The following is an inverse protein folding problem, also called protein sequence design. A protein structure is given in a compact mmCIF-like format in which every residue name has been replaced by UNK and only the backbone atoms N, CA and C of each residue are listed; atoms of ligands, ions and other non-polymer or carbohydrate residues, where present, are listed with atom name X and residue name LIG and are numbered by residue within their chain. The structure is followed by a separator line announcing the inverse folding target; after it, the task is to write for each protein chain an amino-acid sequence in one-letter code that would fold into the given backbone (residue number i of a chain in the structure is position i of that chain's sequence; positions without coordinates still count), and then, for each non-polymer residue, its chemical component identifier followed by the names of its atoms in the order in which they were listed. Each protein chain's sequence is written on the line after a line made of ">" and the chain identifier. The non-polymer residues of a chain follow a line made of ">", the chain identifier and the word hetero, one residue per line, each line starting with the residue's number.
data_IF_234087786387
#
_entry.id   IF_234087786387
#
_cell.length_a   1.000
_cell.length_b   1.000
_cell.length_c   1.000
_cell.angle_alpha   90.00
_cell.angle_beta   90.00
_cell.angle_gamma   90.00
#
_symmetry.space_group_name_H-M   'P 1'
#
loop_
_entity.id
_entity.type
_entity.pdbx_description
1 polymer ?
#
# COMPACT_ATOMS: atom_id res chain seq x y z
N UNK A 1 4.05 -8.15 20.45
CA UNK A 1 4.60 -6.83 21.51
C UNK A 1 2.68 -6.91 22.32
N UNK A 2 2.43 -6.19 23.38
CA UNK A 2 0.90 -6.03 23.94
C UNK A 2 0.73 -5.10 23.12
N UNK A 3 -0.70 -5.51 22.36
CA UNK A 3 -1.68 -3.97 21.49
C UNK A 3 -1.46 -3.01 22.46
N UNK A 4 -2.27 -2.61 23.31
CA UNK A 4 -2.80 -1.43 24.06
C UNK A 4 -1.35 -0.67 23.99
N UNK A 5 -0.05 -1.24 24.61
CA UNK A 5 0.93 -0.61 24.69
C UNK A 5 1.48 0.11 23.12
N UNK A 6 1.19 -0.55 22.29
CA UNK A 6 1.70 -0.76 20.67
C UNK A 6 0.49 0.27 20.39
N UNK A 7 -0.68 1.10 20.71
CA UNK A 7 -1.78 1.70 20.72
C UNK A 7 -1.63 2.81 20.95
N UNK A 8 -0.87 3.04 22.15
CA UNK A 8 -0.89 4.48 22.86
C UNK A 8 0.18 5.59 22.73
N UNK A 9 0.91 5.49 20.85
CA UNK A 9 1.07 6.43 20.63
C UNK A 9 -0.07 7.38 19.36
N UNK A 10 -0.78 6.77 19.46
CA UNK A 10 -2.01 7.25 18.40
C UNK A 10 -2.97 8.14 19.31
N UNK A 11 -2.27 8.12 20.84
CA UNK A 11 -3.01 9.23 21.45
C UNK A 11 -4.49 9.24 21.18
N UNK A 12 -5.64 8.18 21.38
CA UNK A 12 -6.86 8.24 20.86
C UNK A 12 -8.31 8.83 21.78
N UNK A 13 -7.61 9.30 23.06
CA UNK A 13 -8.33 9.92 24.20
C UNK A 13 -8.20 11.77 24.46
N UNK A 14 -7.20 11.87 23.32
CA UNK A 14 -7.24 13.36 23.24
C UNK A 14 -7.73 14.19 21.96
N UNK A 15 -7.80 12.96 20.78
CA UNK A 15 -8.54 13.74 19.56
C UNK A 15 -10.01 13.69 19.66
N UNK A 16 -10.44 15.26 19.34
CA UNK A 16 -11.91 15.33 19.55
C UNK A 16 -12.96 14.71 19.08
N UNK A 17 -13.70 14.22 19.44
CA UNK A 17 -14.85 13.62 18.70
C UNK A 17 -15.30 14.11 17.84
N UNK A 18 -15.96 15.53 17.91
CA UNK A 18 -16.55 16.10 16.95
C UNK A 18 -15.39 16.38 15.10
N UNK A 19 -14.06 16.38 15.87
CA UNK A 19 -13.30 16.01 14.38
C UNK A 19 -13.48 14.41 14.04
N UNK A 20 -13.73 13.51 15.14
CA UNK A 20 -13.76 11.93 14.51
C UNK A 20 -14.80 11.88 13.64
N UNK A 21 -16.04 12.79 14.13
CA UNK A 21 -17.40 12.28 13.59
C UNK A 21 -17.68 13.29 11.83
N UNK A 22 -16.67 14.36 12.15
CA UNK A 22 -16.61 14.88 10.82
C UNK A 22 -15.67 14.30 10.02
N UNK A 23 -14.53 13.43 10.41
CA UNK A 23 -13.78 12.10 9.65
C UNK A 23 -14.85 10.85 9.01
N UNK A 24 -15.85 10.93 9.87
CA UNK A 24 -16.96 9.62 9.39
C UNK A 24 -17.74 10.35 8.50
N UNK A 25 -18.03 11.27 8.82
CA UNK A 25 -19.50 12.01 7.70
C UNK A 25 -18.66 12.71 6.44
N UNK A 26 -17.59 12.55 6.33
CA UNK A 26 -16.66 12.72 4.96
C UNK A 26 -16.61 11.51 4.32
N UNK A 27 -17.15 10.62 4.99
CA UNK A 27 -16.72 9.07 4.36
C UNK A 27 -15.08 8.59 3.65
N UNK A 28 -14.20 9.22 4.46
CA UNK A 28 -13.37 9.27 4.18
C UNK A 28 -12.38 9.84 2.73
N UNK A 29 -13.09 10.11 2.15
CA UNK A 29 -12.54 10.72 0.88
C UNK A 29 -11.71 11.65 1.03
N UNK A 30 -11.66 12.71 2.18
CA UNK A 30 -10.60 13.91 2.51
C UNK A 30 -10.33 14.07 3.80
N UNK A 31 -9.28 14.53 3.51
CA UNK A 31 -8.21 14.61 4.75
C UNK A 31 -8.82 15.63 5.61
N UNK A 32 -9.61 15.82 6.57
CA UNK A 32 -9.64 16.36 7.83
C UNK A 32 -8.53 16.77 8.15
N UNK A 33 -8.05 18.65 8.46
CA UNK A 33 -7.03 18.99 9.41
C UNK A 33 -7.54 18.49 11.00
N UNK A 34 -6.53 18.52 11.57
CA UNK A 34 -6.54 18.17 12.83
C UNK A 34 -6.02 19.21 13.34
N UNK A 35 -6.26 19.61 14.92
CA UNK A 35 -5.07 20.49 15.79
C UNK A 35 -3.77 20.44 15.58
N UNK A 36 -2.84 21.29 15.36
CA UNK A 36 -1.68 21.01 14.80
C UNK A 36 -0.66 20.31 16.16
N UNK A 37 -0.72 20.54 17.31
CA UNK A 37 -0.31 20.11 18.33
C UNK A 37 -0.58 19.00 19.06
N UNK A 38 -2.03 18.17 18.08
CA UNK A 38 -2.57 17.00 18.15
C UNK A 38 -1.95 15.80 16.87
N UNK A 39 -1.31 16.63 15.98
CA UNK A 39 -0.76 16.26 14.35
C UNK A 39 0.60 16.07 14.53
N UNK A 40 1.31 16.36 15.32
CA UNK A 40 2.56 16.91 15.96
C UNK A 40 2.95 15.89 16.69
N UNK A 41 1.93 15.19 17.87
CA UNK A 41 2.34 14.47 18.86
C UNK A 41 1.65 12.95 18.25
N UNK A 42 0.75 12.69 17.31
CA UNK A 42 0.35 11.81 16.46
C UNK A 42 1.86 11.58 15.04
N UNK A 43 2.51 12.80 14.89
CA UNK A 43 3.75 12.55 14.13
C UNK A 43 4.80 11.88 15.09
N UNK A 44 5.42 12.42 16.07
CA UNK A 44 6.64 12.14 16.56
C UNK A 44 6.78 10.69 17.08
N UNK A 45 4.85 9.57 17.10
CA UNK A 45 5.15 8.36 17.04
C UNK A 45 6.30 7.44 16.42
N UNK A 46 6.34 8.09 14.81
CA UNK A 46 6.87 7.62 13.78
C UNK A 46 6.47 6.17 13.08
N UNK A 47 7.62 6.04 12.47
CA UNK A 47 7.35 4.63 12.00
C UNK A 47 7.32 3.51 12.71
N UNK A 48 8.56 3.51 13.52
CA UNK A 48 8.57 2.42 14.69
C UNK A 48 7.11 2.13 15.53
N UNK A 49 6.72 3.01 15.50
CA UNK A 49 5.52 2.42 16.42
C UNK A 49 4.49 2.01 15.78
N UNK A 50 4.30 2.67 14.59
CA UNK A 50 3.28 2.20 13.32
C UNK A 50 3.75 0.71 13.39
N UNK A 51 4.90 0.06 12.97
CA UNK A 51 5.81 -1.01 12.93
C UNK A 51 5.49 -1.90 14.03
N UNK A 52 5.51 -1.50 15.08
CA UNK A 52 5.02 -2.45 16.62
C UNK A 52 3.54 -2.47 16.56
N UNK A 53 2.73 -1.83 16.80
CA UNK A 53 1.33 -1.50 16.40
C UNK A 53 0.87 -2.58 14.84
N UNK A 54 1.48 -2.65 14.06
CA UNK A 54 1.77 -3.80 12.98
C UNK A 54 2.10 -5.55 13.33
N UNK A 55 2.89 -5.46 13.40
CA UNK A 55 3.05 -6.90 14.13
C UNK A 55 2.52 -7.50 15.63
N UNK A 56 1.87 -6.38 16.47
CA UNK A 56 1.03 -6.84 18.08
C UNK A 56 -0.14 -7.49 17.23
N UNK A 57 -0.93 -6.75 16.32
CA UNK A 57 -2.02 -7.27 15.54
C UNK A 57 -2.03 -8.38 14.70
N UNK A 58 -0.86 -8.45 14.06
CA UNK A 58 -0.25 -9.66 13.30
C UNK A 58 0.05 -10.68 14.46
N UNK A 59 0.71 -10.93 15.67
CA UNK A 59 0.41 -11.73 16.52
C UNK A 59 -0.59 -12.25 16.72
N UNK A 60 -1.38 -11.69 17.25
CA UNK A 60 -2.92 -11.90 17.84
C UNK A 60 -3.83 -12.55 16.84
N UNK A 61 -3.81 -11.70 15.67
CA UNK A 61 -4.33 -12.69 14.58
C UNK A 61 -3.95 -14.09 14.07
N UNK A 62 -2.25 -14.59 14.03
CA UNK A 62 -2.02 -15.60 14.27
C UNK A 62 -2.54 -16.47 15.10
N UNK A 63 -2.55 -15.98 16.32
CA UNK A 63 -3.14 -16.55 17.70
C UNK A 63 -4.63 -16.90 17.40
N UNK A 64 -5.47 -16.27 17.46
CA UNK A 64 -7.03 -16.48 16.67
C UNK A 64 -6.75 -17.41 16.03
N UNK A 65 -5.91 -17.68 14.85
CA UNK A 65 -6.47 -18.91 13.84
C UNK A 65 -5.89 -20.16 14.17
N UNK A 66 -5.07 -20.08 15.43
CA UNK A 66 -4.37 -21.42 16.01
C UNK A 66 -4.88 -21.97 17.08
N UNK A 67 -5.82 -20.34 18.25
CA UNK A 67 -6.62 -21.19 19.28
C UNK A 67 -8.08 -21.88 19.04
N UNK A 68 -8.68 -21.28 17.81
CA UNK A 68 -9.65 -21.75 17.07
C UNK A 68 -10.12 -23.28 17.05
N UNK A 69 -9.05 -23.97 17.65
CA UNK A 69 -9.04 -25.53 18.06
C UNK A 69 -8.88 -26.25 19.19
N UNK A 70 -8.60 -24.98 20.06
CA UNK A 70 -8.42 -25.44 21.59
C UNK A 70 -8.97 -24.80 22.69
N UNK A 71 -9.66 -25.14 23.72
CA UNK A 71 -10.19 -24.58 25.16
C UNK A 71 -9.43 -23.45 25.77
N UNK A 72 -7.98 -23.13 24.69
CA UNK A 72 -7.40 -21.77 25.54
C UNK A 72 -8.06 -20.57 24.67
N UNK A 73 -8.88 -20.22 25.14
CA UNK A 73 -9.56 -19.48 24.12
C UNK A 73 -8.64 -17.69 25.10
N UNK A 74 -7.58 -17.47 24.08
CA UNK A 74 -7.41 -16.26 24.07
C UNK A 74 -7.89 -15.19 23.25
N UNK A 75 -8.38 -14.22 24.45
CA UNK A 75 -9.14 -13.30 24.45
C UNK A 75 -9.14 -12.20 23.10
N UNK A 76 -10.09 -12.18 22.35
CA UNK A 76 -10.30 -11.77 20.74
C UNK A 76 -10.14 -10.06 21.06
N UNK A 77 -9.49 -9.61 20.02
CA UNK A 77 -9.22 -8.52 19.79
C UNK A 77 -10.04 -7.02 19.84
N UNK A 78 -11.07 -7.79 19.14
CA UNK A 78 -12.58 -6.81 19.89
C UNK A 78 -12.92 -6.52 21.39
N UNK A 79 -12.28 -7.48 21.72
CA UNK A 79 -12.50 -7.76 23.29
C UNK A 79 -11.58 -6.67 24.36
N UNK A 80 -10.43 -7.31 23.86
CA UNK A 80 -9.33 -6.41 24.49
C UNK A 80 -9.48 -4.73 24.02
N UNK A 81 -9.58 -4.21 23.25
CA UNK A 81 -9.90 -2.65 22.80
C UNK A 81 -11.17 -2.66 23.72
N UNK A 82 -12.61 -3.06 23.53
CA UNK A 82 -13.55 -2.53 23.90
C UNK A 82 -13.57 -2.57 25.16
N UNK A 83 -13.01 -4.10 26.10
CA UNK A 83 -12.75 -3.91 27.75
C UNK A 83 -12.00 -2.51 28.34
N UNK A 84 -10.76 -2.30 27.43
CA UNK A 84 -9.72 -1.03 27.80
C UNK A 84 -10.55 0.30 27.42
N UNK A 85 -11.55 0.40 26.65
CA UNK A 85 -12.20 1.77 26.52
C UNK A 85 -11.79 1.99 24.99
N UNK A 86 -11.35 1.63 24.15
CA UNK A 86 -10.35 2.21 22.99
C UNK A 86 -11.42 2.26 21.97
N UNK A 87 -11.75 3.57 21.81
CA UNK A 87 -12.72 3.89 20.79
C UNK A 87 -12.13 3.48 19.16
N UNK A 88 -12.83 2.48 18.58
CA UNK A 88 -12.83 1.94 17.49
C UNK A 88 -13.12 3.17 16.29
N UNK A 89 -13.62 3.83 16.52
CA UNK A 89 -14.44 4.92 15.70
C UNK A 89 -13.16 6.17 15.44
N UNK A 90 -12.46 6.10 16.78
CA UNK A 90 -11.09 7.63 16.95
C UNK A 90 -9.77 6.55 15.75
N UNK A 91 -10.00 5.36 16.49
CA UNK A 91 -8.79 4.56 15.82
C UNK A 91 -8.80 4.50 13.85
N UNK A 92 -9.89 4.11 13.88
CA UNK A 92 -10.33 4.20 12.39
C UNK A 92 -9.76 5.57 11.46
N UNK A 93 -10.13 6.56 12.18
CA UNK A 93 -10.42 8.26 11.97
C UNK A 93 -8.73 8.65 11.92
N UNK A 94 -7.96 8.38 13.21
CA UNK A 94 -6.86 8.24 13.17
C UNK A 94 -6.03 7.63 11.88
N UNK A 95 -5.97 6.33 11.34
CA UNK A 95 -5.54 5.09 10.47
C UNK A 95 -5.85 6.14 9.82
N UNK A 96 -6.91 6.67 9.27
CA UNK A 96 -7.31 7.22 7.74
C UNK A 96 -6.64 8.65 7.19
N UNK A 97 -6.23 9.79 8.57
CA UNK A 97 -5.47 10.75 8.63
C UNK A 97 -4.06 10.71 8.17
N UNK A 98 -3.70 9.28 8.53
CA UNK A 98 -2.42 9.10 8.00
C UNK A 98 -2.46 8.53 6.35
N UNK A 99 -3.39 7.63 6.07
CA UNK A 99 -3.47 6.95 4.60
C UNK A 99 -3.85 7.93 3.73
N UNK A 100 -4.83 9.29 4.38
CA UNK A 100 -4.69 10.32 2.83
C UNK A 100 -3.65 11.31 3.32
N UNK A 101 -3.15 11.20 4.41
CA UNK A 101 -1.51 12.41 3.67
C UNK A 101 -0.66 12.02 2.66
N UNK A 102 -0.77 10.65 2.74
CA UNK A 102 0.03 9.81 1.30
C UNK A 102 -0.45 10.72 0.01
N UNK A 103 -1.82 11.26 -0.26
CA UNK A 103 -2.28 11.60 -1.41
C UNK A 103 -1.69 12.73 -1.79
N UNK A 104 -1.12 13.89 -0.80
CA UNK A 104 -0.78 14.93 -0.60
C UNK A 104 0.46 15.45 -2.11
N UNK A 105 0.35 16.29 -2.68
CA UNK A 105 1.65 16.97 -3.76
C UNK A 105 2.59 17.40 -2.48
N UNK A 106 4.06 16.21 -2.35
CA UNK A 106 5.38 16.90 -2.02
C UNK A 106 5.07 15.61 -0.66
N UNK A 107 4.09 14.64 -0.54
CA UNK A 107 4.30 13.85 0.47
C UNK A 107 5.56 12.89 1.06
N UNK A 108 6.16 13.41 2.15
CA UNK A 108 7.73 12.82 2.35
C UNK A 108 7.66 11.36 3.14
N UNK A 109 9.08 11.20 2.91
CA UNK A 109 9.10 9.64 3.06
C UNK A 109 8.27 9.16 4.19
N UNK A 110 8.33 9.86 5.54
CA UNK A 110 7.77 9.37 6.84
C UNK A 110 6.54 9.64 6.90
N UNK A 111 5.63 10.56 6.19
CA UNK A 111 4.00 10.32 5.56
C UNK A 111 3.73 9.21 4.60
N UNK A 112 4.72 9.08 3.61
CA UNK A 112 4.70 7.41 2.97
C UNK A 112 4.56 6.30 3.53
N UNK A 113 5.44 6.28 4.59
CA UNK A 113 5.67 4.92 5.18
C UNK A 113 4.96 4.85 6.20
N UNK A 114 4.25 6.29 7.22
CA UNK A 114 3.44 5.47 8.37
C UNK A 114 1.87 5.94 7.66
N UNK A 115 1.70 6.06 6.35
CA UNK A 115 0.33 5.95 5.92
C UNK A 115 0.50 4.35 5.16
N UNK A 116 1.31 3.86 4.80
CA UNK A 116 1.36 2.58 4.80
C UNK A 116 0.92 1.26 5.64
N UNK A 117 1.78 1.80 6.52
CA UNK A 117 1.37 1.30 8.08
C UNK A 117 0.40 1.10 8.25
N UNK A 118 -0.04 2.39 8.58
CA UNK A 118 -1.50 2.58 9.12
C UNK A 118 -2.29 1.88 8.01
N UNK A 119 -2.96 1.84 6.87
CA UNK A 119 -3.24 0.83 5.83
C UNK A 119 -3.02 -0.64 6.70
N UNK A 120 -1.86 -0.85 6.38
CA UNK A 120 -1.54 -2.40 6.69
C UNK A 120 -2.02 -2.78 8.28
N UNK A 121 -2.41 -1.73 9.35
CA UNK A 121 -2.94 -1.86 10.24
C UNK A 121 -4.59 -2.12 9.73
N UNK A 122 -4.85 -1.21 9.45
CA UNK A 122 -6.82 -1.26 8.62
C UNK A 122 -6.96 -2.00 8.28
N UNK A 123 -6.28 -2.88 7.21
CA UNK A 123 -6.51 -4.21 6.44
C UNK A 123 -6.68 -5.31 7.84
N UNK A 124 -5.37 -5.15 8.15
CA UNK A 124 -5.46 -6.60 9.07
C UNK A 124 -6.63 -6.47 10.00
N UNK A 125 -7.14 -4.99 10.68
CA UNK A 125 -8.34 -5.32 11.43
C UNK A 125 -9.76 -5.17 10.65
N UNK A 126 -9.66 -5.02 9.33
CA UNK A 126 -10.62 -5.49 9.05
C UNK A 126 -10.62 -7.24 8.67
N UNK A 127 -9.85 -7.93 8.35
CA UNK A 127 -9.40 -9.55 8.38
C UNK A 127 -9.69 -9.98 9.87
N UNK A 128 -9.84 -9.30 10.93
CA UNK A 128 -10.51 -10.09 11.61
C UNK A 128 -11.88 -10.15 12.02
N UNK A 129 -12.21 -11.59 12.36
CA UNK A 129 -13.28 -11.85 12.21
C UNK A 129 -14.57 -11.25 13.60
N UNK A 130 -15.44 -10.08 13.02
CA UNK A 130 -15.93 -9.14 13.69
C UNK A 130 -15.61 -8.07 13.06
N UNK A 131 -15.37 -7.60 12.69
CA UNK A 131 -15.15 -6.06 11.80
C UNK A 131 -16.30 -5.40 11.26
N UNK A 132 -17.21 -6.15 10.51
CA UNK A 132 -18.13 -5.63 10.50
C UNK A 132 -19.20 -5.45 11.60
N UNK A 133 -19.18 -6.32 12.50
CA UNK A 133 -20.22 -6.12 13.39
C UNK A 133 -19.34 -4.70 14.40
N UNK A 134 -18.47 -4.65 14.60
CA UNK A 134 -17.66 -3.33 15.00
C UNK A 134 -17.89 -2.45 14.71
N UNK A 135 -18.34 -2.29 13.57
CA UNK A 135 -18.45 -1.16 12.58
C UNK A 135 -17.41 -0.36 12.04
N UNK A 136 -16.16 -1.35 11.83
CA UNK A 136 -14.82 -0.47 11.24
C UNK A 136 -14.38 -1.02 10.05
N UNK A 137 -14.99 -1.62 9.30
CA UNK A 137 -15.37 -1.76 7.64
C UNK A 137 -15.95 -0.24 7.43
N UNK A 138 -15.33 0.31 6.06
CA UNK A 138 -15.90 1.36 5.17
C UNK A 138 -14.86 1.03 3.53
N UNK A 139 -16.20 0.74 2.87
CA UNK A 139 -15.84 0.37 1.79
C UNK A 139 -14.38 1.40 0.84
N UNK A 140 -14.76 2.61 0.84
CA UNK A 140 -14.15 3.65 0.32
C UNK A 140 -12.60 3.72 0.76
N UNK A 141 -12.41 3.15 2.06
CA UNK A 141 -11.60 3.10 2.96
C UNK A 141 -10.09 2.30 2.59
N UNK A 142 -11.10 1.04 2.24
CA UNK A 142 -10.16 -0.60 2.06
C UNK A 142 -10.07 -0.43 0.62
N UNK A 143 -10.48 0.64 -0.31
CA UNK A 143 -10.21 0.61 -1.41
C UNK A 143 -8.96 1.62 -1.58
N UNK A 144 -9.25 2.91 -0.85
CA UNK A 144 -8.23 3.76 -0.37
C UNK A 144 -6.96 3.06 -0.31
N UNK A 145 -6.89 1.92 1.29
CA UNK A 145 -5.75 1.72 1.33
C UNK A 145 -5.03 0.45 0.68
N UNK A 146 -5.83 -0.14 -0.48
CA UNK A 146 -5.32 -0.82 -1.24
C UNK A 146 -4.82 -0.42 -2.42
N UNK A 147 -5.21 0.56 -3.08
CA UNK A 147 -4.31 1.84 -4.08
C UNK A 147 -2.98 2.56 -3.71
N UNK A 148 -2.75 2.55 -2.58
CA UNK A 148 -1.84 3.29 -2.09
C UNK A 148 -0.39 2.71 -2.01
N UNK A 149 -0.60 1.62 -2.23
CA UNK A 149 1.04 0.91 -3.34
C UNK A 149 1.75 2.21 -4.70
N UNK A 150 0.46 2.39 -5.49
CA UNK A 150 0.78 3.08 -6.54
C UNK A 150 0.86 4.49 -6.16
N UNK A 151 0.54 4.93 -5.40
CA UNK A 151 0.36 6.46 -4.83
C UNK A 151 2.10 6.79 -3.93
N UNK A 152 2.59 5.52 -3.20
CA UNK A 152 3.38 5.77 -2.45
C UNK A 152 5.02 5.13 -3.46
N UNK A 153 4.99 4.93 -3.79
CA UNK A 153 5.78 4.58 -4.79
C UNK A 153 6.55 5.96 -6.28
N UNK A 154 7.36 6.17 -6.35
CA UNK A 154 7.92 7.11 -7.24
C UNK A 154 7.27 6.59 -8.84
N UNK A 155 6.71 6.95 -9.19
CA UNK A 155 6.41 7.16 -10.72
C UNK A 155 7.96 7.25 -11.54
N UNK A 156 8.23 6.26 -12.51
CA UNK A 156 9.39 6.62 -13.38
C UNK A 156 9.01 7.81 -14.49
N UNK A 157 8.74 8.84 -13.81
CA UNK A 157 9.26 10.37 -14.91
C UNK A 157 10.12 10.48 -15.40
N UNK A 158 9.88 10.47 -17.00
CA UNK A 158 10.68 9.30 -17.74
C UNK A 158 12.22 9.87 -18.23
N UNK A 159 12.60 9.02 -17.44
CA UNK A 159 14.64 8.90 -17.10
C UNK A 159 14.64 8.48 -18.78
N UNK A 160 14.43 9.40 -19.64
CA UNK A 160 15.06 9.47 -21.16
C UNK A 160 16.88 9.23 -20.72
N UNK A 161 17.74 8.22 -20.77
CA UNK A 161 19.11 7.81 -20.30
C UNK A 161 19.58 8.57 -21.10
N UNK A 162 20.02 9.89 -20.32
CA UNK A 162 20.72 11.09 -20.97
C UNK A 162 22.04 9.93 -21.74
N UNK A 163 22.10 9.92 -22.84
CA UNK A 163 22.77 9.20 -24.07
C UNK A 163 23.80 9.50 -24.02
N UNK A 164 25.00 9.36 -23.74
CA UNK A 164 26.44 10.00 -23.56
C UNK A 164 26.62 10.40 -24.89
N UNK A 165 26.72 11.88 -25.08
CA UNK A 165 27.04 12.36 -25.97
C UNK A 165 28.64 12.52 -26.31
N UNK A 166 29.58 11.19 -26.07
CA UNK A 166 30.78 11.31 -26.65
C UNK A 166 31.45 12.35 -27.17
N UNK A 167 32.10 13.10 -26.52
CA UNK A 167 32.83 14.53 -26.41
C UNK A 167 33.84 13.64 -26.87
N UNK A 168 34.15 13.71 -28.06
CA UNK A 168 35.62 13.11 -28.85
C UNK A 168 36.43 14.43 -28.85
N UNK A 169 36.89 14.32 -27.63
CA UNK A 169 38.09 15.24 -27.69
C UNK A 169 39.24 15.37 -28.33
N UNK A 170 39.51 16.13 -29.86
CA UNK A 170 40.74 16.84 -30.29
C UNK A 170 40.74 17.68 -31.47
N UNK A 171 41.57 18.50 -31.16
CA UNK A 171 41.77 19.92 -31.31
C UNK A 171 42.55 19.64 -32.72
N UNK A 172 42.64 20.99 -33.98
CA UNK A 172 43.52 22.11 -34.21
C UNK A 172 42.23 22.46 -35.50
N UNK A 173 42.51 24.00 -34.85
CA UNK A 173 41.97 24.95 -36.41
C UNK A 173 41.86 26.64 -36.35
N UNK A 174 43.12 26.82 -36.85
CA UNK A 174 42.80 28.61 -36.45
C UNK A 174 41.66 29.46 -37.20
N UNK A 175 41.09 30.41 -36.14
CA UNK A 175 41.40 32.05 -36.61
C UNK A 175 39.82 32.38 -37.14
N UNK A 176 38.86 33.58 -36.44
CA UNK A 176 38.40 34.52 -36.99
C UNK A 176 37.64 35.30 -36.09
N UNK A 177 36.94 36.07 -36.09
CA UNK A 177 35.65 37.19 -35.12
C UNK A 177 35.73 38.45 -35.91
N UNK A 178 35.04 39.47 -35.76
CA UNK A 178 33.94 39.23 -34.34
C UNK A 178 32.36 39.20 -35.47
N UNK A 179 31.16 39.74 -34.70
CA UNK A 179 31.09 41.45 -34.49
C UNK A 179 29.61 41.54 -34.06
N UNK A 180 28.94 41.41 -32.76
CA UNK A 180 28.41 42.44 -31.88
C UNK A 180 26.73 42.26 -32.24
N UNK A 181 25.89 42.86 -31.06
CA UNK A 181 24.61 43.27 -31.15
C UNK A 181 23.52 41.83 -31.23
N UNK A 182 22.45 41.81 -30.51
CA UNK A 182 21.77 42.62 -29.43
C UNK A 182 20.49 42.06 -28.51
N UNK A 183 19.72 41.78 -27.07
CA UNK A 183 19.07 41.87 -26.88
C UNK A 183 18.08 42.95 -26.21
N UNK A 184 17.05 43.12 -25.90
CA UNK A 184 16.26 41.15 -24.95
C UNK A 184 15.17 40.90 -26.04
N UNK A 185 14.00 40.12 -25.61
CA UNK A 185 12.73 40.38 -24.70
C UNK A 185 12.85 38.54 -24.32
N UNK A 186 12.69 37.81 -23.42
CA UNK A 186 11.87 37.62 -22.47
C UNK A 186 10.42 37.38 -22.56
N UNK A 187 10.53 36.21 -22.88
CA UNK A 187 9.33 35.12 -22.65
C UNK A 187 9.79 34.19 -21.96
N UNK A 188 9.67 34.31 -20.40
CA UNK A 188 9.41 33.31 -19.50
C UNK A 188 7.99 32.40 -19.57
N UNK A 189 8.91 31.46 -20.14
CA UNK A 189 8.04 30.23 -19.60
C UNK A 189 7.85 29.62 -18.66
N UNK A 190 6.76 30.01 -17.52
CA UNK A 190 6.97 29.39 -16.43
C UNK A 190 6.64 28.03 -16.40
N UNK A 191 7.25 27.11 -17.19
CA UNK A 191 7.00 25.41 -16.84
C UNK A 191 7.39 25.73 -15.43
N UNK A 192 6.24 25.67 -14.00
CA UNK A 192 6.36 24.71 -13.21
C UNK A 192 7.14 23.69 -13.22
N UNK A 193 8.60 23.52 -13.32
CA UNK A 193 9.34 22.60 -11.80
C UNK A 193 8.69 22.02 -11.06
N UNK A 194 7.98 21.35 -10.92
CA UNK A 194 7.23 19.87 -10.55
C UNK A 194 8.67 19.15 -9.57
N UNK A 195 8.42 19.59 -8.77
CA UNK A 195 9.42 19.36 -7.62
C UNK A 195 9.39 17.91 -7.57
N UNK A 196 10.69 17.32 -8.22
CA UNK A 196 10.70 15.91 -8.93
C UNK A 196 11.20 14.69 -7.42
N UNK A 197 10.85 14.70 -6.63
CA UNK A 197 10.80 14.14 -5.59
C UNK A 197 12.01 13.45 -5.03
N UNK A 198 13.31 13.58 -4.80
CA UNK A 198 14.28 12.77 -5.14
C UNK A 198 14.09 12.23 -3.58
N UNK A 199 14.31 10.65 -3.94
CA UNK A 199 14.36 9.98 -2.81
C UNK A 199 15.97 9.11 -2.96
N UNK A 200 16.37 9.52 -1.44
CA UNK A 200 17.66 8.08 -1.75
C UNK A 200 17.15 6.90 -1.65
N UNK A 201 18.26 6.22 -1.94
CA UNK A 201 17.88 4.19 -2.08
C UNK A 201 17.62 4.22 -0.51
N UNK A 202 17.95 4.76 0.39
CA UNK A 202 17.51 4.10 1.21
C UNK A 202 16.18 4.65 1.85
N UNK A 203 15.50 5.28 1.65
CA UNK A 203 14.09 6.03 1.40
C UNK A 203 13.30 5.08 0.25
N UNK A 204 13.52 5.02 -0.77
CA UNK A 204 13.27 3.72 -1.42
C UNK A 204 12.96 2.46 -1.02
N UNK A 205 14.04 1.91 -0.13
CA UNK A 205 13.99 0.78 0.55
C UNK A 205 12.58 0.60 1.66
N UNK A 206 12.94 1.79 2.60
CA UNK A 206 11.61 2.12 3.46
C UNK A 206 10.66 2.09 2.99
N UNK A 207 10.39 2.53 1.91
CA UNK A 207 8.74 2.58 0.95
C UNK A 207 8.52 1.23 0.26
N UNK A 208 9.47 0.32 -0.43
CA UNK A 208 9.37 -0.95 -1.00
C UNK A 208 9.01 -1.78 0.41
N UNK A 209 9.60 -1.73 1.65
CA UNK A 209 9.20 -2.89 2.54
C UNK A 209 7.82 -2.51 3.18
N UNK A 210 7.62 -1.00 3.30
CA UNK A 210 6.41 -0.71 3.69
C UNK A 210 5.49 -1.09 3.05
N UNK A 211 5.54 -0.16 1.68
CA UNK A 211 4.69 -1.45 0.49
C UNK A 211 4.02 -3.26 0.38
N UNK A 212 5.31 -3.81 0.80
CA UNK A 212 5.51 -5.19 1.20
C UNK A 212 4.45 -5.70 2.40
N UNK A 213 4.52 -4.64 3.22
CA UNK A 213 3.79 -4.95 4.88
C UNK A 213 2.00 -4.85 3.89
N UNK A 214 1.84 -3.73 3.67
CA UNK A 214 0.90 -3.55 2.78
C UNK A 214 0.31 -4.62 2.27
N UNK A 215 0.90 -5.12 1.38
CA UNK A 215 0.35 -6.44 0.33
C UNK A 215 0.39 -7.51 1.08
N UNK A 216 1.20 -7.76 2.03
CA UNK A 216 1.02 -8.79 3.12
C UNK A 216 -0.46 -8.52 3.84
N UNK A 217 -0.73 -7.85 4.58
CA UNK A 217 -2.26 -7.39 4.78
C UNK A 217 -3.07 -7.13 4.10
N UNK A 218 -3.15 -7.05 2.56
CA UNK A 218 -4.38 -7.53 1.77
C UNK A 218 -4.28 -8.47 1.63
N UNK A 219 -3.28 -9.45 1.54
CA UNK A 219 -3.51 -11.40 1.54
C UNK A 219 -3.88 -11.81 2.98
N UNK A 220 -3.53 -11.44 4.22
CA UNK A 220 -4.40 -11.78 5.46
C UNK A 220 -5.77 -11.44 5.26
N UNK A 221 -5.95 -10.37 4.76
CA UNK A 221 -7.81 -9.90 4.34
C UNK A 221 -8.40 -10.77 4.00
N UNK A 222 -7.54 -10.95 2.33
CA UNK A 222 -8.34 -11.70 1.42
C UNK A 222 -8.41 -13.30 1.88
N UNK A 223 -7.85 -13.52 3.03
CA UNK A 223 -8.03 -15.19 3.55
C UNK A 223 -9.18 -15.42 4.32
N UNK A 224 -9.40 -14.35 5.04
CA UNK A 224 -10.82 -14.74 5.85
C UNK A 224 -11.87 -13.65 5.57
N UNK A 225 -11.82 -12.41 4.76
CA UNK A 225 -12.54 -11.42 4.40
C UNK A 225 -13.44 -11.63 2.82
N UNK A 226 -14.57 -12.59 2.52
CA UNK A 226 -15.13 -12.85 1.55
C UNK A 226 -15.33 -11.08 0.84
N UNK A 227 -15.30 -11.10 -0.32
CA UNK A 227 -15.37 -10.23 -1.28
C UNK A 227 -16.72 -10.46 -2.78
N UNK A 228 -17.44 -11.75 -2.20
CA UNK A 228 -18.11 -11.92 -3.36
C UNK A 228 -19.18 -11.14 -3.61
N UNK A 229 -19.29 -10.05 -2.31
CA UNK A 229 -21.19 -9.48 -2.43
C UNK A 229 -20.08 -7.68 -2.35
N UNK A 230 -18.73 -7.38 -2.78
CA UNK A 230 -18.04 -6.40 -3.58
C UNK A 230 -16.91 -6.60 -4.42
N UNK A 231 -18.10 -6.49 -5.69
CA UNK A 231 -17.50 -6.30 -6.89
C UNK A 231 -16.49 -5.18 -7.35
N UNK A 232 -16.59 -3.73 -6.67
CA UNK A 232 -15.46 -3.24 -7.26
C UNK A 232 -14.32 -3.50 -6.66
N UNK A 233 -14.35 -3.72 -5.06
CA UNK A 233 -13.29 -3.43 -4.57
C UNK A 233 -12.77 -5.52 -4.86
N UNK A 234 -13.18 -5.87 -5.19
CA UNK A 234 -12.48 -7.42 -5.16
C UNK A 234 -11.86 -7.10 -6.75
N UNK A 235 -12.66 -6.51 -7.95
CA UNK A 235 -11.88 -5.79 -9.21
C UNK A 235 -10.59 -4.89 -9.00
N UNK A 236 -10.71 -4.08 -8.25
CA UNK A 236 -9.76 -3.15 -7.46
C UNK A 236 -8.63 -3.81 -7.19
N UNK A 237 -8.71 -4.68 -5.70
CA UNK A 237 -7.69 -5.95 -5.75
C UNK A 237 -7.09 -6.48 -6.68
N UNK A 238 -7.89 -7.21 -7.74
CA UNK A 238 -7.47 -7.64 -9.10
C UNK A 238 -6.71 -6.82 -9.84
N UNK A 239 -6.91 -5.15 -10.06
CA UNK A 239 -6.11 -4.11 -10.85
C UNK A 239 -4.69 -4.06 -9.97
N UNK A 240 -4.42 -3.41 -8.71
CA UNK A 240 -3.26 -3.51 -7.97
C UNK A 240 -2.65 -4.76 -8.03
N UNK A 241 -2.97 -5.83 -7.49
CA UNK A 241 -2.09 -6.45 -8.04
C UNK A 241 -1.64 -7.06 -9.13
N UNK A 242 -2.19 -7.17 -10.20
CA UNK A 242 -1.66 -6.79 -12.12
C UNK A 242 -0.87 -5.97 -12.01
N UNK A 243 -0.42 -4.34 -11.47
CA UNK A 243 0.31 -3.91 -11.60
C UNK A 243 1.48 -4.25 -10.84
N UNK A 244 1.22 -4.74 -9.53
CA UNK A 244 2.88 -5.32 -8.50
C UNK A 244 3.81 -6.63 -9.04
N UNK A 245 2.95 -7.34 -10.22
CA UNK A 245 3.54 -8.21 -10.80
C UNK A 245 4.83 -7.82 -11.36
N UNK A 246 4.81 -6.31 -11.78
CA UNK A 246 5.91 -5.65 -12.26
C UNK A 246 6.42 -4.66 -11.75
N UNK A 247 6.34 -4.65 -10.20
CA UNK A 247 7.36 -3.74 -9.33
C UNK A 247 8.90 -3.64 -9.12
N UNK A 248 8.85 -4.78 -8.83
CA UNK A 248 11.08 -5.22 -9.09
C UNK A 248 10.84 -6.85 -9.44
N UNK A 249 12.16 -6.28 -10.00
CA UNK A 249 12.50 -7.33 -10.88
C UNK A 249 13.15 -8.69 -10.24
N UNK A 250 12.31 -9.56 -10.44
CA UNK A 250 12.62 -11.18 -9.39
C UNK A 250 13.85 -11.40 -9.91
N UNK A 251 14.69 -12.33 -9.05
CA UNK A 251 16.33 -12.63 -9.68
C UNK A 251 15.93 -14.66 -9.69
N UNK A 252 16.08 -15.43 -10.18
CA UNK A 252 15.52 -17.02 -10.42
C UNK A 252 14.43 -16.99 -10.70
N UNK A 253 13.32 -18.71 -10.35
CA UNK A 253 12.69 -19.03 -11.06
C UNK A 253 11.37 -19.09 -10.20
N UNK A 254 10.19 -18.27 -10.47
CA UNK A 254 9.05 -17.76 -9.55
C UNK A 254 8.68 -19.75 -8.76
N UNK A 255 8.40 -19.70 -7.92
CA UNK A 255 7.53 -20.62 -7.05
C UNK A 255 6.37 -20.73 -6.71
N UNK A 256 5.40 -20.16 -7.70
CA UNK A 256 4.04 -20.45 -7.83
C UNK A 256 3.70 -21.37 -6.75
N UNK A 257 3.79 -22.10 -5.93
CA UNK A 257 3.12 -22.77 -5.20
C UNK A 257 2.13 -22.18 -4.71
N UNK A 258 1.28 -23.07 -3.61
CA UNK A 258 0.79 -22.07 -2.38
C UNK A 258 1.65 -22.13 -1.16
N UNK A 259 2.22 -21.19 -0.31
CA UNK A 259 2.94 -21.03 0.38
C UNK A 259 2.24 -21.48 1.85
N UNK A 260 2.42 -21.93 2.46
CA UNK A 260 2.36 -22.83 4.25
C UNK A 260 2.05 -21.37 5.14
N UNK A 261 2.72 -20.54 4.27
CA UNK A 261 2.75 -19.50 5.50
C UNK A 261 3.37 -17.57 4.58
N UNK A 262 2.00 -17.04 5.16
CA UNK A 262 2.48 -15.56 3.98
C UNK A 262 3.91 -14.93 4.04
N UNK A 263 4.38 -15.09 5.09
CA UNK A 263 6.11 -14.76 5.48
C UNK A 263 6.97 -15.89 5.04
N UNK A 264 6.49 -16.83 3.75
CA UNK A 264 7.73 -17.62 3.21
C UNK A 264 7.95 -16.72 1.44
N UNK A 265 6.83 -15.60 1.40
CA UNK A 265 6.79 -15.14 0.01
C UNK A 265 8.11 -13.96 0.16
N UNK A 266 9.10 -13.49 -0.74
CA UNK A 266 10.06 -12.54 -0.10
C UNK A 266 9.70 -11.61 -1.19
N UNK A 267 9.33 -11.40 -2.54
CA UNK A 267 8.85 -10.33 -3.49
C UNK A 267 7.85 -9.75 -3.92
N UNK A 268 7.42 -8.27 -3.44
CA UNK A 268 6.26 -7.85 -4.07
C UNK A 268 5.43 -8.65 -5.30
N UNK A 269 5.66 -9.00 -6.67
CA UNK A 269 5.76 -9.82 -7.71
C UNK A 269 4.76 -11.16 -7.32
N UNK A 270 5.72 -12.23 -6.29
CA UNK A 270 5.17 -13.50 -5.59
C UNK A 270 3.68 -13.28 -4.81
N UNK A 271 3.79 -12.14 -4.13
CA UNK A 271 2.61 -11.77 -3.13
C UNK A 271 1.40 -11.44 -4.00
N UNK A 272 1.69 -10.41 -5.12
CA UNK A 272 1.17 -9.93 -6.26
C UNK A 272 0.40 -11.44 -6.98
N UNK A 273 1.60 -12.08 -7.51
CA UNK A 273 0.63 -13.71 -8.18
C UNK A 273 -0.03 -14.29 -6.81
N UNK A 274 0.06 -14.39 -5.98
CA UNK A 274 -0.40 -15.16 -4.73
C UNK A 274 -2.03 -14.42 -4.52
N UNK A 275 -1.86 -13.24 -4.53
CA UNK A 275 -3.38 -12.10 -4.43
C UNK A 275 -4.27 -12.82 -5.74
N UNK A 276 -3.92 -12.85 -6.96
CA UNK A 276 -4.44 -13.19 -8.11
C UNK A 276 -5.01 -14.35 -8.28
N UNK A 277 -4.28 -15.42 -7.65
CA UNK A 277 -4.44 -16.57 -6.91
C UNK A 277 -6.07 -16.70 -5.52
N UNK A 278 -5.36 -16.15 -4.77
CA UNK A 278 -6.86 -16.27 -3.53
C UNK A 278 -8.07 -15.45 -4.44
N UNK A 279 -8.30 -14.22 -5.29
CA UNK A 279 -9.17 -13.54 -5.78
C UNK A 279 -9.75 -15.00 -6.67
N UNK A 280 -9.06 -15.55 -7.20
CA UNK A 280 -10.03 -16.72 -8.14
C UNK A 280 -10.51 -17.60 -7.19
N UNK A 281 -10.68 -17.39 -5.98
CA UNK A 281 -11.70 -18.83 -4.86
C UNK A 281 -12.95 -18.19 -4.96
N UNK A 282 -13.73 -19.24 -4.80
CA UNK A 282 -15.36 -18.99 -4.64
C UNK A 282 -15.81 -17.72 -3.68
N UNK A 283 -14.64 -17.09 -2.34
CA UNK A 283 -15.20 -15.98 -1.99
C UNK A 283 -14.86 -14.84 -2.04
N UNK A 284 -14.20 -14.85 -3.61
CA UNK A 284 -14.48 -13.31 -4.30
C UNK A 284 -15.72 -12.94 -5.46
N UNK A 285 -15.90 -14.07 -5.83
CA UNK A 285 -16.60 -14.06 -6.89
C UNK A 285 -17.03 -15.41 -7.93
N UNK A 286 -17.43 -14.93 -9.52
CA UNK A 286 -17.42 -16.17 -9.91
C UNK A 286 -16.13 -16.56 -10.79
N UNK A 287 -15.43 -17.34 -10.28
CA UNK A 287 -14.12 -18.18 -10.89
C UNK A 287 -13.52 -17.49 -12.14
N UNK A 288 -15.02 -18.01 -13.46
CA UNK A 288 -14.66 -17.58 -14.70
C UNK A 288 -14.99 -16.35 -15.12
N UNK A 289 -15.79 -15.21 -14.36
CA UNK A 289 -15.57 -13.98 -14.39
C UNK A 289 -14.05 -13.42 -13.86
N UNK A 290 -13.36 -13.81 -12.86
CA UNK A 290 -12.36 -13.40 -12.49
C UNK A 290 -11.55 -13.48 -13.06
N UNK A 291 -11.08 -14.86 -13.57
CA UNK A 291 -10.18 -15.45 -14.49
C UNK A 291 -10.43 -15.25 -15.53
N UNK A 292 -11.26 -14.84 -16.63
CA UNK A 292 -11.07 -14.30 -17.55
C UNK A 292 -10.70 -12.44 -17.67
N UNK A 293 -11.09 -12.11 -16.40
CA UNK A 293 -10.43 -10.75 -16.21
C UNK A 293 -9.40 -10.77 -16.23
N UNK A 294 -8.75 -11.69 -15.51
CA UNK A 294 -7.21 -11.44 -15.40
C UNK A 294 -6.70 -11.91 -16.52
N UNK A 295 -6.98 -13.27 -17.18
CA UNK A 295 -6.40 -13.38 -18.56
C UNK A 295 -6.40 -12.67 -19.64
N UNK A 296 -7.11 -11.45 -20.14
CA UNK A 296 -7.16 -10.46 -20.31
C UNK A 296 -6.13 -9.59 -20.08
N UNK A 297 -5.62 -8.95 -19.08
CA UNK A 297 -5.33 -8.24 -18.22
C UNK A 297 -3.43 -9.15 -18.13
N UNK A 298 -3.21 -10.15 -17.90
CA UNK A 298 -1.87 -10.59 -18.80
C UNK A 298 -1.76 -11.42 -20.00
N UNK A 299 -2.92 -10.57 -20.31
CA UNK A 299 -2.35 -11.26 -21.88
C UNK A 299 -2.00 -9.71 -22.78
N UNK A 300 -1.93 -8.65 -22.53
CA UNK A 300 -1.43 -7.24 -22.68
C UNK A 300 -0.16 -6.98 -22.59
N UNK A 301 0.68 -6.66 -24.12
CA UNK A 301 2.08 -7.30 -24.44
C UNK A 301 3.02 -6.74 -23.52
N UNK A 302 2.82 -6.05 -22.55
CA UNK A 302 3.97 -5.62 -21.39
C UNK A 302 4.09 -7.65 -20.68
N UNK A 303 2.94 -8.21 -20.67
CA UNK A 303 3.63 -9.64 -19.74
C UNK A 303 4.36 -10.99 -20.59
N UNK A 304 4.56 -10.03 -22.01
CA UNK A 304 5.41 -11.07 -22.52
C UNK A 304 6.73 -11.42 -22.96
N UNK A 305 7.51 -10.93 -21.55
CA UNK A 305 8.49 -11.36 -20.90
C UNK A 305 8.60 -11.93 -19.56
N UNK A 306 7.64 -12.82 -18.91
CA UNK A 306 7.43 -13.97 -17.97
C UNK A 306 6.79 -14.82 -18.93
N UNK A 307 7.86 -16.13 -18.65
CA UNK A 307 7.88 -17.35 -19.29
C UNK A 307 6.47 -18.37 -19.71
N UNK A 308 6.81 -18.51 -20.81
CA UNK A 308 5.34 -19.31 -21.40
C UNK A 308 4.49 -20.28 -20.53
N UNK A 309 5.23 -20.53 -19.63
CA UNK A 309 5.03 -21.73 -18.63
C UNK A 309 3.53 -21.35 -17.97
N UNK A 310 3.12 -20.31 -17.54
CA UNK A 310 1.85 -19.72 -16.60
C UNK A 310 0.82 -20.18 -17.85
N UNK A 311 1.11 -20.01 -18.93
CA UNK A 311 -0.59 -20.81 -20.23
C UNK A 311 -0.44 -22.28 -20.30
N UNK A 312 0.63 -23.12 -19.71
CA UNK A 312 0.54 -24.58 -19.40
C UNK A 312 -0.23 -24.96 -18.87
N UNK A 313 -0.80 -23.93 -17.20
CA UNK A 313 -1.73 -24.52 -16.59
C UNK A 313 -2.69 -24.31 -17.03
N UNK A 314 -3.28 -25.02 -18.02
CA UNK A 314 -4.69 -25.46 -18.60
C UNK A 314 -5.41 -26.90 -17.61
N UNK A 315 -4.68 -27.30 -16.70
CA UNK A 315 -5.57 -28.34 -16.07
C UNK A 315 -5.98 -27.55 -14.21
N UNK A 316 -5.82 -26.43 -14.15
CA UNK A 316 -7.24 -26.06 -13.06
C UNK A 316 -8.61 -25.26 -13.34
N UNK A 317 -8.91 -26.05 -14.00
CA UNK A 317 -10.64 -26.31 -14.40
C UNK A 317 -10.87 -28.01 -14.47
N UNK A 318 -10.64 -28.57 -13.11
CA UNK A 318 -11.72 -29.48 -13.28
C UNK A 318 -11.91 -29.88 -11.53
#
# INVERSE_FOLDING_TARGET
>A
MDLLVALQFLNLNQVPQDWVDAVWDLEFTERKPIEDIIEDELRAGGEKSFRNLYYSLLDHAAEQQQSAGRDGASQGVWVILGENGVSLKSLVAVLSHFVLAVRAKGASVQQRVCGLYAASVYLLLLGIPGSIANKVFHEVLLDTCSDLTTHCWPQESGRKRKKDCLKSSQADGKRSKPQRRDAPETEMDEEEEEEELHFSGQDLIKIRDAIAHLVQSLLHLLQTFPLKDRPHSASNCAQIFSKLLYFEPVLGELTFAAPRVLSELKSVPEMAFYGLKLLCSPKHGDQKEVGCKLHHKLSTPHAALLGRDVMSSRKIIA
#
